data_IF_947152715845
#
_entry.id   IF_947152715845
#
_cell.length_a   1.000
_cell.length_b   1.000
_cell.length_c   1.000
_cell.angle_alpha   90.00
_cell.angle_beta   90.00
_cell.angle_gamma   90.00
#
_symmetry.space_group_name_H-M   'P 1'
#
loop_
_entity.id
_entity.type
_entity.pdbx_description
1 polymer ?
#
# COMPACT_ATOMS: atom_id res chain seq x y z
N UNK A 1 0.11 11.93 -16.97
CA UNK A 1 1.35 11.51 -16.34
C UNK A 1 1.81 11.58 -15.08
N UNK A 2 2.75 10.27 -14.12
CA UNK A 2 3.50 10.79 -12.78
C UNK A 2 4.41 11.72 -13.22
N UNK A 3 4.54 12.85 -12.77
CA UNK A 3 5.88 13.72 -12.23
C UNK A 3 6.49 13.90 -11.01
N UNK A 4 7.64 13.46 -10.89
CA UNK A 4 8.66 13.46 -9.42
C UNK A 4 8.64 15.07 -8.95
N UNK A 5 8.60 15.82 -9.96
CA UNK A 5 8.63 17.27 -9.83
C UNK A 5 6.98 17.64 -8.87
N UNK A 6 5.87 16.68 -9.40
CA UNK A 6 4.32 17.30 -8.76
C UNK A 6 4.59 16.65 -7.30
N UNK A 7 4.96 15.35 -7.48
CA UNK A 7 5.28 14.72 -6.08
C UNK A 7 6.14 15.57 -5.22
N UNK A 8 7.09 15.86 -5.69
CA UNK A 8 7.79 17.01 -4.71
C UNK A 8 6.95 18.19 -3.87
N UNK A 9 6.37 18.92 -5.33
CA UNK A 9 5.49 19.88 -4.57
C UNK A 9 4.08 19.15 -3.72
N UNK A 10 3.24 18.36 -4.16
CA UNK A 10 2.68 17.83 -3.41
C UNK A 10 2.78 17.39 -1.87
N UNK A 11 4.15 17.04 -1.68
CA UNK A 11 4.84 16.37 0.10
C UNK A 11 5.50 17.72 0.49
N UNK A 12 5.09 18.93 -0.65
CA UNK A 12 5.89 20.20 0.49
C UNK A 12 4.92 20.54 1.60
N UNK A 13 5.11 20.79 2.57
CA UNK A 13 4.20 20.62 3.47
C UNK A 13 3.25 20.20 4.13
N UNK A 14 3.27 18.48 3.86
CA UNK A 14 3.16 17.72 4.08
C UNK A 14 3.63 17.00 5.29
N UNK A 15 3.45 16.66 6.67
CA UNK A 15 3.66 16.03 7.79
C UNK A 15 3.92 14.96 7.25
N UNK A 16 5.04 13.89 8.29
CA UNK A 16 4.71 12.51 7.75
C UNK A 16 3.80 11.98 8.02
N UNK A 17 3.11 11.85 8.94
CA UNK A 17 1.77 11.93 9.10
C UNK A 17 0.84 11.76 8.26
N UNK A 18 1.02 12.88 7.59
CA UNK A 18 -0.14 13.13 6.31
C UNK A 18 0.04 12.44 4.94
N UNK A 19 1.85 12.15 4.92
CA UNK A 19 1.68 11.69 3.55
C UNK A 19 2.15 10.04 3.86
N UNK A 20 2.58 9.50 5.15
CA UNK A 20 2.47 7.89 5.43
C UNK A 20 3.46 7.19 4.82
N UNK A 21 4.87 7.83 4.22
CA UNK A 21 6.25 6.97 3.86
C UNK A 21 6.84 7.45 5.36
N UNK A 22 7.98 6.05 5.24
CA UNK A 22 8.56 5.92 6.52
C UNK A 22 10.16 6.53 6.21
N UNK A 23 10.19 6.53 4.39
CA UNK A 23 11.23 6.62 3.91
C UNK A 23 11.13 6.92 2.14
N UNK A 24 11.63 7.82 1.48
CA UNK A 24 11.58 7.91 0.64
C UNK A 24 13.08 8.55 -0.53
N UNK A 25 13.03 7.90 -1.29
CA UNK A 25 14.33 7.90 -2.72
C UNK A 25 13.40 8.18 -4.26
N UNK A 26 12.83 9.90 -3.94
CA UNK A 26 12.25 9.99 -5.40
C UNK A 26 12.69 9.62 -6.60
N UNK A 27 13.93 9.78 -6.44
CA UNK A 27 14.78 9.52 -7.85
C UNK A 27 15.33 8.45 -8.33
N UNK A 28 14.85 7.45 -7.26
CA UNK A 28 15.17 6.27 -7.52
C UNK A 28 14.71 5.51 -8.97
N UNK A 29 15.37 5.16 -9.91
CA UNK A 29 15.15 4.66 -11.30
C UNK A 29 15.03 2.95 -11.28
N UNK A 30 14.43 2.77 -12.16
CA UNK A 30 13.63 1.48 -12.33
C UNK A 30 14.91 0.26 -12.31
N UNK A 31 15.01 -1.36 -12.10
CA UNK A 31 15.91 -2.04 -13.16
C UNK A 31 16.08 -2.32 -14.03
N UNK A 32 14.27 -2.28 -14.58
CA UNK A 32 14.08 -2.83 -15.90
C UNK A 32 12.92 -1.84 -16.46
N UNK A 33 12.53 -2.65 -18.13
CA UNK A 33 11.57 -1.80 -18.37
C UNK A 33 10.59 -2.99 -18.72
N UNK A 34 9.17 -2.58 -18.97
CA UNK A 34 8.39 -3.59 -19.53
C UNK A 34 6.65 -2.71 -19.02
N UNK A 35 6.08 -3.92 -18.83
CA UNK A 35 4.52 -3.85 -18.40
C UNK A 35 4.10 -2.47 -17.86
N UNK A 36 5.11 -2.05 -16.69
CA UNK A 36 5.02 -1.23 -15.10
C UNK A 36 5.87 -0.13 -15.59
N UNK A 37 6.17 0.29 -16.73
CA UNK A 37 7.43 1.45 -16.95
C UNK A 37 6.60 2.41 -17.01
N UNK A 38 6.36 3.19 -16.52
CA UNK A 38 6.06 4.27 -15.93
C UNK A 38 5.14 4.55 -14.30
N UNK A 39 4.77 3.41 -14.36
CA UNK A 39 4.17 2.91 -12.53
C UNK A 39 5.35 3.22 -11.62
N UNK A 40 5.04 4.60 -10.51
CA UNK A 40 5.29 4.71 -9.11
C UNK A 40 4.56 4.91 -8.32
N UNK A 41 5.38 3.49 -7.53
CA UNK A 41 5.11 2.96 -6.36
C UNK A 41 5.33 2.86 -4.92
N UNK A 42 5.19 2.74 -3.71
CA UNK A 42 5.99 2.47 -2.50
C UNK A 42 6.05 1.04 -2.07
N UNK A 43 6.77 0.60 -1.29
CA UNK A 43 7.30 -0.85 -1.05
C UNK A 43 6.39 -0.53 0.89
N UNK A 44 5.50 -1.54 1.23
CA UNK A 44 4.48 -1.92 2.06
C UNK A 44 6.17 -1.93 3.38
N UNK A 45 6.95 -1.28 4.22
CA UNK A 45 7.79 -1.08 4.94
C UNK A 45 8.02 -2.76 6.13
N UNK A 46 7.37 -3.95 5.52
CA UNK A 46 7.79 -5.27 5.82
C UNK A 46 8.51 -6.04 4.70
N UNK A 47 8.93 -5.44 3.75
CA UNK A 47 9.61 -5.82 2.80
C UNK A 47 10.54 -5.08 2.08
N UNK A 48 11.69 -6.00 1.83
CA UNK A 48 13.03 -5.27 1.67
C UNK A 48 13.10 -4.79 0.22
N UNK A 49 13.49 -3.24 0.12
CA UNK A 49 13.99 -2.86 -0.76
C UNK A 49 15.65 -2.74 -0.88
N UNK A 50 16.43 -3.56 -1.85
CA UNK A 50 17.35 -2.44 -1.83
C UNK A 50 18.00 -1.10 -2.09
N UNK A 51 18.81 -0.73 -1.00
CA UNK A 51 19.42 0.78 -1.02
C UNK A 51 17.96 1.16 -0.35
N UNK A 52 17.24 0.90 0.37
CA UNK A 52 16.06 1.65 1.47
C UNK A 52 16.13 0.53 2.69
N UNK A 53 16.18 1.60 3.71
CA UNK A 53 16.08 0.57 5.34
C UNK A 53 14.70 0.24 5.06
N UNK A 54 14.95 -1.13 5.56
CA UNK A 54 13.33 -1.88 6.46
C UNK A 54 13.35 -2.04 7.90
N UNK A 55 12.11 -0.73 8.71
CA UNK A 55 12.25 -0.80 9.83
C UNK A 55 11.19 -2.09 10.59
N UNK A 56 10.34 -2.46 9.33
CA UNK A 56 9.19 -3.53 10.37
C UNK A 56 8.28 -3.02 11.34
N UNK A 57 7.94 -1.56 11.10
CA UNK A 57 7.25 -0.88 12.00
C UNK A 57 7.46 -0.29 13.18
N UNK A 58 8.85 -0.70 13.33
CA UNK A 58 9.50 -0.47 14.47
C UNK A 58 11.17 0.22 14.41
N UNK A 59 11.44 1.42 14.74
CA UNK A 59 12.45 1.83 14.32
C UNK A 59 14.05 0.90 15.23
N UNK A 60 13.71 0.13 16.18
CA UNK A 60 14.70 -0.64 16.92
C UNK A 60 15.35 -1.99 16.05
N UNK A 61 14.11 -1.95 15.16
CA UNK A 61 14.38 -3.51 14.18
C UNK A 61 15.28 -3.10 13.23
N UNK A 62 15.48 -1.43 12.57
CA UNK A 62 15.86 -0.61 11.20
C UNK A 62 17.42 -1.55 11.18
N UNK A 63 17.19 -2.25 9.34
CA UNK A 63 18.35 -2.39 8.75
C UNK A 63 18.35 -2.40 7.64
N UNK A 64 19.08 -2.71 6.91
CA UNK A 64 20.03 -1.91 5.13
C UNK A 64 19.61 -3.39 4.33
N UNK A 65 18.67 -3.78 3.74
CA UNK A 65 18.79 -5.18 3.09
C UNK A 65 19.78 -4.97 2.03
N UNK A 66 20.14 -6.07 1.34
CA UNK A 66 21.37 -6.05 0.67
C UNK A 66 21.15 -6.66 -0.92
N UNK A 67 19.62 -7.11 -1.08
CA UNK A 67 18.55 -7.76 -2.24
C UNK A 67 17.03 -6.70 -1.72
N UNK A 68 16.47 -6.80 -2.75
CA UNK A 68 14.55 -6.62 -2.83
C UNK A 68 14.51 -7.48 -2.47
N UNK A 69 13.06 -7.85 -1.98
CA UNK A 69 12.35 -9.35 -2.03
C UNK A 69 11.72 -9.97 -3.39
N UNK A 70 11.95 -10.72 -3.68
CA UNK A 70 11.28 -11.29 -5.36
C UNK A 70 10.15 -10.36 -5.94
N UNK A 71 9.24 -9.87 -4.81
CA UNK A 71 7.90 -9.65 -5.11
C UNK A 71 8.21 -7.87 -6.15
N UNK A 72 9.22 -7.57 -5.22
CA UNK A 72 9.42 -6.10 -5.49
C UNK A 72 10.71 -6.20 -6.72
N UNK A 73 11.31 -7.21 -6.88
CA UNK A 73 12.46 -7.00 -7.70
C UNK A 73 11.94 -7.97 -9.11
N UNK A 74 10.69 -8.36 -9.06
CA UNK A 74 9.82 -8.86 -10.27
C UNK A 74 9.08 -7.36 -10.90
N UNK A 75 8.44 -6.41 -10.02
CA UNK A 75 7.85 -5.30 -10.15
C UNK A 75 9.07 -4.47 -10.65
N UNK A 76 10.08 -4.15 -10.05
CA UNK A 76 11.08 -3.16 -10.94
C UNK A 76 11.38 -3.77 -11.82
N UNK A 77 11.85 -4.94 -12.36
CA UNK A 77 12.11 -5.67 -13.34
C UNK A 77 10.83 -5.35 -14.71
N UNK A 78 10.01 -5.00 -14.36
CA UNK A 78 8.86 -4.75 -15.13
C UNK A 78 8.51 -3.06 -15.52
N UNK A 79 9.67 -2.76 -14.77
CA UNK A 79 9.97 -0.73 -15.30
C UNK A 79 9.21 -0.24 -14.17
N UNK A 80 8.38 -1.06 -12.70
CA UNK A 80 7.71 -0.20 -12.04
C UNK A 80 8.90 0.84 -11.32
N UNK A 81 8.99 1.66 -10.60
CA UNK A 81 10.17 2.43 -9.81
C UNK A 81 9.10 2.29 -8.19
N UNK A 82 10.28 2.12 -7.38
CA UNK A 82 9.80 1.92 -5.98
C UNK A 82 10.45 3.01 -5.40
N UNK A 83 9.87 4.52 -5.14
CA UNK A 83 10.70 5.52 -4.79
C UNK A 83 10.06 5.79 -3.46
N UNK A 84 9.91 4.59 -2.57
CA UNK A 84 9.78 4.67 -0.66
C UNK A 84 9.24 3.70 0.01
N UNK A 85 9.20 3.86 1.22
CA UNK A 85 8.84 3.08 1.92
C UNK A 85 7.13 3.10 3.01
N UNK A 86 6.27 2.75 2.93
CA UNK A 86 4.81 2.79 3.24
C UNK A 86 4.46 2.58 4.92
N UNK A 87 4.70 3.08 5.58
CA UNK A 87 4.27 3.11 7.28
C UNK A 87 3.14 1.71 7.59
N UNK A 88 3.54 0.88 8.20
CA UNK A 88 3.12 -0.28 8.60
C UNK A 88 2.76 -0.25 10.69
N UNK A 89 2.50 -1.17 10.96
CA UNK A 89 2.58 -1.45 12.53
C UNK A 89 3.45 -2.38 12.84
N UNK A 90 4.14 -2.24 14.12
CA UNK A 90 5.52 -3.74 14.27
C UNK A 90 5.09 -4.68 13.78
N UNK A 91 6.17 -5.51 12.86
CA UNK A 91 5.36 -6.84 11.98
C UNK A 91 3.83 -7.19 11.33
N UNK A 92 3.25 -5.70 11.21
CA UNK A 92 2.36 -6.31 10.65
C UNK A 92 1.12 -6.58 10.89
N UNK A 93 1.66 -6.68 12.45
CA UNK A 93 0.28 -7.35 13.30
C UNK A 93 -1.17 -7.31 14.31
N UNK A 94 -0.86 -5.82 13.61
CA UNK A 94 -2.18 -4.93 13.51
C UNK A 94 -3.41 -4.38 12.98
N UNK A 95 -4.33 -4.12 12.76
CA UNK A 95 -5.65 -3.39 11.87
C UNK A 95 -5.58 -2.05 12.09
N UNK A 96 -4.77 -1.23 12.84
CA UNK A 96 -4.35 -0.32 12.48
C UNK A 96 -2.80 0.11 12.21
N UNK A 97 -2.46 1.73 11.87
CA UNK A 97 -0.85 1.52 11.37
C UNK A 97 -0.36 2.72 12.54
N UNK A 98 -0.03 2.10 14.04
CA UNK A 98 0.90 2.91 14.76
C UNK A 98 2.33 2.03 14.73
N UNK A 99 3.12 2.77 14.27
CA UNK A 99 4.29 2.06 14.47
C UNK A 99 5.80 2.59 15.46
N UNK A 100 6.12 1.86 15.78
CA UNK A 100 6.80 2.26 17.28
C UNK A 100 8.35 3.26 17.00
N UNK A 101 8.18 4.56 17.17
CA UNK A 101 9.42 5.23 17.20
C UNK A 101 9.59 5.64 15.72
N UNK A 102 8.11 5.59 15.08
CA UNK A 102 7.91 6.53 13.94
C UNK A 102 6.42 7.06 13.72
N UNK A 103 6.31 8.12 13.14
CA UNK A 103 4.58 9.09 13.18
C UNK A 103 3.70 7.85 12.60
N UNK A 104 3.07 7.87 13.60
CA UNK A 104 1.47 7.41 13.13
C UNK A 104 0.64 7.71 11.56
N UNK A 105 0.24 7.29 10.54
CA UNK A 105 -0.66 7.87 9.71
C UNK A 105 -1.75 8.14 9.73
N UNK A 106 -1.92 9.69 9.48
CA UNK A 106 -3.29 10.21 9.91
C UNK A 106 -4.40 9.82 8.24
N UNK A 107 -5.53 9.84 8.99
CA UNK A 107 -6.84 9.28 7.93
C UNK A 107 -7.01 10.07 6.79
N UNK A 108 -6.70 10.58 5.85
CA UNK A 108 -7.13 11.33 4.61
C UNK A 108 -8.88 11.93 5.03
N UNK A 109 -9.21 11.02 5.22
CA UNK A 109 -11.14 11.24 5.25
C UNK A 109 -11.48 11.62 6.62
N UNK A 110 -10.98 11.02 7.33
CA UNK A 110 -11.64 11.32 9.23
C UNK A 110 -9.83 11.96 9.82
N UNK A 111 -9.47 12.87 9.85
CA UNK A 111 -8.41 13.54 10.86
C UNK A 111 -8.39 12.89 12.11
N UNK A 112 -7.89 12.30 12.47
CA UNK A 112 -7.16 11.77 13.76
C UNK A 112 -7.96 10.35 13.91
N UNK A 113 -8.34 10.23 13.25
CA UNK A 113 -8.27 8.59 13.28
C UNK A 113 -7.53 7.78 12.91
N UNK A 114 -7.25 6.32 12.76
CA UNK A 114 -6.41 5.48 11.95
C UNK A 114 -6.56 5.46 10.46
N UNK A 115 -5.65 5.73 9.95
CA UNK A 115 -5.90 4.94 8.16
C UNK A 115 -6.27 3.30 8.36
N UNK A 116 -6.67 2.33 9.35
CA UNK A 116 -6.78 1.26 8.94
C UNK A 116 -4.73 0.69 9.13
N UNK A 117 -5.02 -0.70 9.04
CA UNK A 117 -3.74 -1.53 8.67
C UNK A 117 -3.89 -2.88 8.40
N UNK A 118 -2.63 -3.53 8.29
CA UNK A 118 -1.36 -2.83 8.91
C UNK A 118 -0.76 -2.44 7.39
N UNK A 119 -1.57 -1.91 5.86
CA UNK A 119 -0.91 -0.98 5.19
C UNK A 119 -1.25 0.02 5.03
N UNK A 120 -1.68 0.96 6.40
CA UNK A 120 -2.28 2.37 6.50
C UNK A 120 -1.43 3.05 5.69
N UNK A 121 -0.26 3.48 5.61
CA UNK A 121 0.98 4.29 4.55
C UNK A 121 0.38 4.01 3.46
N UNK A 122 0.03 3.41 2.96
CA UNK A 122 -0.04 2.71 1.81
C UNK A 122 -1.00 3.30 1.15
N UNK A 123 -2.09 3.26 1.76
CA UNK A 123 -3.72 3.44 2.01
C UNK A 123 -3.77 4.54 2.10
N UNK A 124 -3.05 6.06 2.86
CA UNK A 124 -2.90 7.48 2.99
C UNK A 124 -2.27 7.92 1.91
N UNK A 125 -1.17 7.33 0.99
CA UNK A 125 -0.49 7.87 0.27
C UNK A 125 -1.47 7.41 -1.27
N UNK A 126 -2.66 6.79 -1.60
CA UNK A 126 -3.19 6.51 -2.30
C UNK A 126 -4.63 7.39 -1.91
N UNK A 127 -4.89 7.22 -0.99
CA UNK A 127 -6.08 8.50 -0.88
C UNK A 127 -6.08 9.73 -1.08
N UNK A 128 -5.06 10.32 -0.55
CA UNK A 128 -4.16 11.48 -0.99
C UNK A 128 -3.85 11.70 -2.33
N UNK A 129 -3.96 10.76 -2.67
CA UNK A 129 -3.29 11.19 -4.18
C UNK A 129 -1.81 11.46 -4.78
N UNK A 130 -1.09 11.16 -3.81
CA UNK A 130 0.02 11.00 -4.15
C UNK A 130 1.11 10.18 -4.75
N UNK A 131 0.16 8.94 -4.81
CA UNK A 131 0.10 7.81 -5.83
C UNK A 131 -0.92 7.11 -6.27
N UNK A 132 -0.65 6.79 -7.46
CA UNK A 132 -1.65 6.00 -8.49
C UNK A 132 -1.99 4.85 -7.38
N UNK A 133 -1.00 3.88 -7.15
CA UNK A 133 -0.74 2.92 -6.33
C UNK A 133 0.27 2.42 -5.29
N UNK A 134 0.12 1.69 -4.40
CA UNK A 134 0.97 1.10 -3.64
C UNK A 134 0.97 -0.36 -3.27
N UNK A 135 2.19 -0.45 -3.03
CA UNK A 135 2.51 -1.79 -2.76
C UNK A 135 1.84 -2.62 -0.87
N UNK A 136 1.18 -3.19 -1.03
CA UNK A 136 0.80 -3.85 0.26
C UNK A 136 0.33 -5.48 0.08
N UNK A 137 0.39 -5.84 1.44
CA UNK A 137 0.61 -6.90 1.98
C UNK A 137 -1.08 -7.50 2.77
N UNK A 138 -1.71 -8.29 2.75
CA UNK A 138 -2.90 -8.78 3.63
C UNK A 138 -2.86 -10.56 3.67
N UNK A 139 -2.85 -10.62 5.07
CA UNK A 139 -3.38 -11.92 5.61
C UNK A 139 -4.42 -11.84 6.00
N UNK A 140 -5.13 -11.35 7.33
CA UNK A 140 -6.24 -11.28 7.90
C UNK A 140 -6.79 -9.92 7.39
N UNK A 141 -6.80 -9.27 6.26
CA UNK A 141 -7.33 -7.86 5.66
C UNK A 141 -6.42 -6.71 5.81
N UNK A 142 -5.14 -6.88 5.62
CA UNK A 142 -4.44 -5.69 5.82
C UNK A 142 -3.82 -4.92 4.58
N UNK A 143 -4.62 -4.98 3.42
CA UNK A 143 -5.08 -4.69 2.31
C UNK A 143 -6.49 -3.68 2.24
N UNK A 144 -6.96 -4.93 2.42
CA UNK A 144 -8.80 -4.88 2.30
C UNK A 144 -9.21 -3.42 3.29
N UNK A 145 -8.97 -3.57 4.71
CA UNK A 145 -9.30 -2.64 5.93
C UNK A 145 -8.80 -1.14 5.69
N UNK A 146 -7.28 -0.95 5.63
CA UNK A 146 -7.02 0.40 5.52
C UNK A 146 -7.68 1.13 3.96
N UNK A 147 -7.68 0.06 2.91
CA UNK A 147 -7.90 0.42 1.70
C UNK A 147 -9.49 0.98 1.77
N UNK A 148 -10.65 0.19 2.88
CA UNK A 148 -11.94 0.81 3.18
C UNK A 148 -11.91 1.99 3.95
N UNK A 149 -11.00 1.84 4.73
CA UNK A 149 -10.52 2.92 6.00
C UNK A 149 -10.60 4.11 5.23
N UNK A 150 -9.89 4.01 4.25
CA UNK A 150 -9.43 5.57 3.67
C UNK A 150 -10.13 5.63 2.21
N UNK A 151 -10.85 4.99 1.66
CA UNK A 151 -11.79 5.11 0.47
C UNK A 151 -11.71 5.16 -0.81
N UNK A 152 -10.02 3.92 -0.83
CA UNK A 152 -9.90 3.36 -1.83
C UNK A 152 -10.14 1.60 -1.88
N UNK A 153 -9.34 1.25 -3.40
CA UNK A 153 -9.21 -0.11 -3.37
C UNK A 153 -8.69 -0.80 -3.47
N UNK A 154 -9.06 -1.86 -2.60
CA UNK A 154 -8.48 -2.76 -1.96
C UNK A 154 -8.55 -4.29 -2.42
N UNK A 155 -7.51 -4.92 -3.12
CA UNK A 155 -7.94 -6.29 -3.92
C UNK A 155 -7.05 -7.49 -3.07
N UNK A 156 -7.54 -8.47 -2.44
CA UNK A 156 -6.68 -9.37 -1.81
C UNK A 156 -6.97 -10.87 -3.17
N UNK A 157 -5.95 -11.03 -3.76
CA UNK A 157 -5.97 -12.04 -4.57
C UNK A 157 -6.42 -13.27 -4.39
N UNK A 158 -7.31 -14.54 -4.76
CA UNK A 158 -7.48 -15.99 -4.21
C UNK A 158 -5.97 -16.44 -4.58
N UNK A 159 -5.41 -17.60 -3.06
CA UNK A 159 -4.38 -18.10 -3.17
C UNK A 159 -4.79 -19.19 -2.05
N UNK A 160 -3.45 -20.04 -2.44
CA UNK A 160 -3.32 -20.92 -1.24
C UNK A 160 -2.85 -20.34 0.09
N UNK A 161 -2.02 -19.64 0.07
CA UNK A 161 -1.21 -18.88 1.11
C UNK A 161 -2.26 -18.19 1.86
N UNK A 162 -2.30 -18.00 2.98
CA UNK A 162 -2.75 -17.16 3.80
C UNK A 162 -2.17 -15.44 3.62
N UNK A 163 -1.16 -15.17 3.50
CA UNK A 163 -0.76 -13.56 3.42
C UNK A 163 -0.23 -13.73 1.83
N UNK A 164 -0.85 -12.59 1.07
CA UNK A 164 -0.52 -12.18 -0.50
C UNK A 164 0.09 -10.70 -0.69
N UNK A 165 0.84 -11.01 -1.14
CA UNK A 165 0.88 -9.46 -1.81
C UNK A 165 0.03 -8.98 -2.28
N UNK A 166 0.11 -7.47 -2.92
CA UNK A 166 -1.04 -7.36 -3.62
C UNK A 166 -0.70 -5.60 -3.72
N UNK A 167 -1.95 -5.44 -4.21
CA UNK A 167 -2.15 -3.46 -3.92
C UNK A 167 -2.90 -2.80 -3.51
N UNK A 168 -3.07 -1.80 -3.05
CA UNK A 168 -3.63 -0.58 -2.50
C UNK A 168 -3.86 0.82 -3.90
N UNK A 169 -4.74 0.65 -4.18
CA UNK A 169 -4.76 1.64 -5.77
C UNK A 169 -6.13 2.96 -5.76
N UNK A 170 -6.06 3.55 -6.06
CA UNK A 170 -6.80 4.43 -6.92
C UNK A 170 -8.07 4.08 -7.44
N UNK A 171 -8.12 2.88 -8.36
CA UNK A 171 -9.61 2.48 -8.99
C UNK A 171 -9.45 1.16 -9.55
N UNK A 172 -10.31 0.53 -9.67
CA UNK A 172 -10.72 -0.66 -9.76
C UNK A 172 -9.74 -1.23 -10.93
N UNK A 173 -9.87 -0.44 -12.10
CA UNK A 173 -8.56 -0.49 -13.41
C UNK A 173 -7.22 -0.67 -13.28
N UNK A 174 -6.93 -0.07 -12.17
CA UNK A 174 -5.21 0.17 -11.71
C UNK A 174 -4.86 -1.24 -11.18
N UNK A 175 -5.70 -1.96 -10.28
CA UNK A 175 -5.91 -3.00 -9.90
C UNK A 175 -5.66 -4.37 -10.15
N UNK A 176 -6.40 -3.82 -11.23
CA UNK A 176 -6.80 -5.02 -12.46
C UNK A 176 -5.09 -4.87 -12.90
N UNK A 177 -5.24 -3.61 -13.82
CA UNK A 177 -3.74 -3.98 -14.25
C UNK A 177 -2.62 -4.31 -13.71
N UNK A 178 -2.34 -4.33 -12.73
CA UNK A 178 -1.07 -4.00 -11.55
C UNK A 178 -0.93 -5.40 -11.36
N UNK A 179 -2.21 -6.21 -10.88
CA UNK A 179 -2.05 -7.59 -11.05
C UNK A 179 -2.24 -8.30 -12.22
N UNK A 180 -2.18 -7.99 -13.48
CA UNK A 180 -1.95 -8.68 -14.90
C UNK A 180 -3.76 -9.22 -15.15
N UNK A 181 -4.43 -8.94 -14.45
CA UNK A 181 -6.32 -9.50 -15.04
C UNK A 181 -6.91 -8.30 -15.99
N UNK A 182 -7.52 -9.34 -16.79
CA UNK A 182 -8.55 -8.42 -17.92
C UNK A 182 -9.61 -8.03 -17.21
N UNK A 183 -10.36 -6.70 -17.21
CA UNK A 183 -11.40 -6.38 -16.61
C UNK A 183 -12.19 -6.80 -17.28
N UNK A 184 -13.54 -7.59 -16.95
CA UNK A 184 -14.76 -8.47 -18.16
C UNK A 184 -15.70 -7.78 -17.22
N UNK A 185 -16.84 -7.35 -18.12
CA UNK A 185 -18.15 -7.18 -17.47
C UNK A 185 -19.00 -8.36 -17.11
N UNK A 186 -19.41 -9.54 -16.50
CA UNK A 186 -19.69 -10.04 -16.81
C UNK A 186 -21.46 -10.07 -16.38
N UNK A 187 -22.41 -10.47 -17.52
CA UNK A 187 -24.05 -10.67 -16.78
C UNK A 187 -23.68 -11.45 -15.68
N UNK A 188 -23.81 -11.02 -14.48
CA UNK A 188 -24.03 -11.81 -13.12
C UNK A 188 -24.84 -11.24 -12.33
N UNK A 189 -25.78 -12.20 -11.71
CA UNK A 189 -26.49 -12.11 -10.79
C UNK A 189 -25.60 -11.39 -9.36
N UNK A 190 -25.76 -10.29 -8.70
CA UNK A 190 -24.67 -10.14 -7.81
C UNK A 190 -25.91 -10.38 -6.26
N UNK A 191 -25.62 -11.58 -5.27
CA UNK A 191 -26.49 -11.49 -3.91
C UNK A 191 -25.55 -10.41 -2.96
N UNK A 192 -26.17 -10.10 -1.95
CA UNK A 192 -25.81 -8.90 -1.26
C UNK A 192 -26.40 -9.38 0.22
N UNK A 193 -25.28 -9.84 0.91
CA UNK A 193 -25.67 -9.73 2.57
C UNK A 193 -25.44 -8.75 3.51
N UNK A 194 -26.67 -8.67 4.04
CA UNK A 194 -26.78 -7.00 4.91
C UNK A 194 -26.58 -7.45 6.38
N UNK A 195 -26.92 -9.01 6.71
CA UNK A 195 -27.09 -9.55 7.57
C UNK A 195 -25.67 -9.91 8.20
N UNK A 196 -25.31 -10.12 9.15
CA UNK A 196 -23.72 -10.98 9.38
C UNK A 196 -23.95 -12.42 9.83
N UNK A 197 -23.76 -13.42 9.26
CA UNK A 197 -24.34 -14.61 9.30
C UNK A 197 -23.32 -15.38 11.10
N UNK A 198 -22.80 -14.94 11.67
CA UNK A 198 -21.78 -15.24 13.00
C UNK A 198 -21.65 -14.49 13.92
N UNK A 199 -22.35 -13.20 14.02
CA UNK A 199 -21.77 -12.10 15.06
C UNK A 199 -23.08 -11.33 14.63
N UNK A 200 -23.73 -10.76 15.96
CA UNK A 200 -24.55 -8.92 16.06
C UNK A 200 -22.86 -8.03 15.75
N UNK A 201 -23.63 -7.15 14.12
CA UNK A 201 -22.50 -6.51 14.12
C UNK A 201 -23.06 -4.77 14.01
N UNK A 202 -23.00 -4.15 15.27
CA UNK A 202 -22.97 -2.76 15.56
C UNK A 202 -21.71 -2.12 14.74
N UNK A 203 -22.47 -1.83 13.34
CA UNK A 203 -21.73 -0.97 12.92
C UNK A 203 -22.23 0.48 12.17
N UNK A 204 -21.89 1.32 13.74
CA UNK A 204 -22.19 2.74 13.93
C UNK A 204 -21.37 3.52 12.93
#
# INVERSE_FOLDING_TARGET
DFSVEQLRADLHGLTPEEHGFTYLDVDREPSGRGRLSGWVLSAKDLCDVRGMPTTLGNTDRTYYPERSDAFIEALEKQGARIIGKSSTPELGLRVDTEPVGLPHPDNPLYPGCTPGGSSGGAAVQVARGLLRAAHASDGGGSIRVPAAACGVVGFKPAGKELGVQGFITRTVADNAFLHGHRMITPRARIGLLVEPLFCDANVD
#
